data_IF_828304097052
#
_entry.id   IF_828304097052
#
_cell.length_a   1.000
_cell.length_b   1.000
_cell.length_c   1.000
_cell.angle_alpha   90.00
_cell.angle_beta   90.00
_cell.angle_gamma   90.00
#
_symmetry.space_group_name_H-M   'P 1'
#
loop_
_entity.id
_entity.type
_entity.pdbx_description
1 polymer ?
#
# COMPACT_ATOMS: atom_id res chain seq x y z
N UNK A 1 36.05 -2.91 -19.51
CA UNK A 1 35.25 -2.78 -20.59
C UNK A 1 35.66 -4.28 -21.26
N UNK A 2 34.94 -5.14 -21.41
CA UNK A 2 35.31 -5.99 -22.25
C UNK A 2 34.90 -5.91 -23.23
N UNK A 3 36.14 -6.17 -24.54
CA UNK A 3 35.78 -6.00 -25.88
C UNK A 3 34.61 -6.85 -26.28
N UNK A 4 33.96 -5.99 -27.36
CA UNK A 4 32.63 -6.16 -27.93
C UNK A 4 33.00 -6.89 -29.38
N UNK A 5 32.93 -7.67 -29.50
CA UNK A 5 33.01 -8.60 -31.51
C UNK A 5 31.59 -7.94 -32.00
N UNK A 6 32.08 -7.08 -33.57
CA UNK A 6 31.29 -6.66 -34.33
C UNK A 6 30.14 -7.24 -34.35
N UNK A 7 29.94 -8.99 -34.35
CA UNK A 7 28.63 -9.51 -34.84
C UNK A 7 28.03 -10.30 -33.56
N UNK A 8 28.71 -9.29 -32.58
CA UNK A 8 27.89 -9.21 -31.03
C UNK A 8 26.84 -8.27 -30.49
N UNK A 9 27.17 -7.20 -31.63
CA UNK A 9 26.51 -5.59 -31.47
C UNK A 9 25.23 -5.78 -30.81
N UNK A 10 24.65 -6.07 -31.36
CA UNK A 10 23.20 -6.62 -31.57
C UNK A 10 22.68 -7.32 -30.10
N UNK A 11 23.62 -8.11 -29.85
CA UNK A 11 23.14 -9.13 -28.60
C UNK A 11 23.81 -7.91 -27.11
N UNK A 12 25.02 -7.23 -27.16
CA UNK A 12 25.21 -6.24 -26.35
C UNK A 12 24.32 -5.02 -25.99
N UNK A 13 23.98 -4.38 -26.95
CA UNK A 13 22.24 -3.60 -27.18
C UNK A 13 21.52 -4.31 -26.57
N UNK A 14 20.87 -5.47 -26.94
CA UNK A 14 19.37 -6.09 -26.01
C UNK A 14 19.82 -6.20 -24.94
N UNK A 15 21.47 -6.47 -24.61
CA UNK A 15 21.41 -7.04 -22.97
C UNK A 15 21.53 -4.87 -22.16
N UNK A 16 22.20 -4.66 -22.89
CA UNK A 16 21.95 -3.11 -22.06
C UNK A 16 20.36 -2.32 -22.05
N UNK A 17 19.64 -2.90 -23.32
CA UNK A 17 18.39 -2.31 -22.65
C UNK A 17 17.22 -3.06 -22.12
N UNK A 18 17.90 -4.37 -21.89
CA UNK A 18 17.23 -5.50 -21.19
C UNK A 18 17.40 -4.94 -19.94
N UNK A 19 18.58 -4.79 -18.86
CA UNK A 19 19.44 -4.11 -17.91
C UNK A 19 18.82 -2.98 -17.75
N UNK A 20 18.81 -2.27 -18.73
CA UNK A 20 18.08 -0.59 -18.09
C UNK A 20 16.75 -0.74 -18.25
N UNK A 21 15.80 -1.60 -18.82
CA UNK A 21 14.66 -1.84 -18.09
C UNK A 21 14.38 -2.58 -16.80
N UNK A 22 14.79 -3.95 -16.83
CA UNK A 22 14.88 -4.26 -15.81
C UNK A 22 14.92 -3.22 -14.29
N UNK A 23 15.98 -2.59 -14.09
CA UNK A 23 16.66 -1.60 -13.50
C UNK A 23 15.78 -0.35 -13.17
N UNK A 24 15.03 -0.05 -13.77
CA UNK A 24 14.09 1.09 -14.51
C UNK A 24 13.05 0.40 -13.48
N UNK A 25 12.47 -1.00 -13.75
CA UNK A 25 11.30 -1.29 -13.14
C UNK A 25 11.65 -1.28 -11.50
N UNK A 26 12.98 -2.29 -11.50
CA UNK A 26 12.78 -2.56 -9.52
C UNK A 26 13.23 -0.89 -9.10
N UNK A 27 13.78 -0.23 -9.73
CA UNK A 27 13.71 1.10 -9.04
C UNK A 27 12.05 1.69 -8.60
N UNK A 28 11.14 1.44 -9.74
CA UNK A 28 9.74 1.96 -9.34
C UNK A 28 9.19 0.76 -8.59
N UNK A 29 9.26 -0.67 -8.19
CA UNK A 29 9.16 -1.56 -7.37
C UNK A 29 9.51 -1.07 -5.91
N UNK A 30 10.93 -0.59 -5.86
CA UNK A 30 11.57 0.02 -4.53
C UNK A 30 10.62 1.53 -4.53
N UNK A 31 10.35 1.88 -4.85
CA UNK A 31 9.69 3.35 -4.63
C UNK A 31 8.21 3.25 -4.15
N UNK A 32 7.64 2.45 -4.79
CA UNK A 32 5.99 2.34 -4.72
C UNK A 32 6.08 1.34 -3.20
N UNK A 33 6.85 0.32 -2.95
CA UNK A 33 6.80 -0.39 -1.50
C UNK A 33 7.37 0.97 -0.59
N UNK A 34 8.25 1.73 -0.54
CA UNK A 34 8.96 2.89 0.27
C UNK A 34 7.17 3.57 0.74
N UNK A 35 6.91 4.41 -0.26
CA UNK A 35 5.75 5.01 -0.11
C UNK A 35 4.83 4.08 0.88
N UNK A 36 4.24 2.43 0.60
CA UNK A 36 3.03 1.95 0.67
C UNK A 36 3.77 1.65 2.43
N UNK A 37 5.21 2.13 2.79
CA UNK A 37 5.52 1.63 4.21
C UNK A 37 5.83 3.00 4.84
N UNK A 38 5.74 3.78 4.66
CA UNK A 38 5.61 5.08 5.27
C UNK A 38 3.92 5.46 5.26
N UNK A 39 2.77 4.92 4.35
CA UNK A 39 1.46 4.78 4.80
C UNK A 39 1.22 3.59 5.74
N UNK A 40 1.67 2.45 5.67
CA UNK A 40 1.62 1.10 6.99
C UNK A 40 1.99 1.98 8.43
N UNK A 41 3.16 2.94 8.51
CA UNK A 41 3.54 3.23 9.56
C UNK A 41 2.36 4.25 9.99
N UNK A 42 2.52 5.23 9.74
CA UNK A 42 1.30 5.75 9.42
C UNK A 42 0.10 5.67 10.26
N UNK A 43 -0.78 5.13 9.37
CA UNK A 43 -2.17 4.00 9.76
C UNK A 43 -1.78 3.03 10.98
N UNK A 44 -0.91 2.46 11.38
CA UNK A 44 -0.17 1.57 12.69
C UNK A 44 -0.54 2.63 13.98
N UNK A 45 -0.24 3.71 13.73
CA UNK A 45 0.21 4.84 14.93
C UNK A 45 -1.03 5.50 14.79
N UNK A 46 -2.01 5.84 14.06
CA UNK A 46 -3.14 6.28 14.60
C UNK A 46 -4.57 5.41 14.66
N UNK A 47 -3.95 3.95 14.65
CA UNK A 47 -4.87 3.02 14.56
C UNK A 47 -6.02 3.07 16.13
N UNK A 48 -6.92 3.23 16.56
CA UNK A 48 -7.50 3.22 17.73
C UNK A 48 -6.92 1.76 18.63
N UNK A 49 -6.75 2.06 19.70
CA UNK A 49 -5.84 1.05 20.39
C UNK A 49 -6.91 0.70 21.47
N UNK A 50 -7.42 -0.44 21.56
CA UNK A 50 -7.70 -1.57 22.32
C UNK A 50 -6.62 -2.61 23.60
N UNK A 51 -6.50 -3.64 22.25
CA UNK A 51 -5.15 -4.64 22.45
C UNK A 51 -4.48 -4.21 21.83
N UNK A 52 -4.45 -3.72 20.94
CA UNK A 52 -3.29 -2.56 19.91
C UNK A 52 -3.01 -4.28 18.75
N UNK A 53 -3.84 -4.69 18.71
CA UNK A 53 -3.86 -6.18 17.62
C UNK A 53 -4.49 -5.55 16.42
N UNK A 54 -5.30 -4.95 16.07
CA UNK A 54 -5.37 -4.17 14.65
C UNK A 54 -4.47 -3.63 14.48
N UNK A 55 -3.73 -2.38 15.21
CA UNK A 55 -2.91 -1.78 14.65
C UNK A 55 -1.12 -2.82 14.26
N UNK A 56 -1.33 -3.76 14.97
CA UNK A 56 -0.10 -4.85 14.59
C UNK A 56 -0.28 -5.91 12.98
N UNK A 57 -1.68 -5.43 12.72
CA UNK A 57 -2.37 -6.48 11.41
C UNK A 57 -2.80 -5.16 10.33
N UNK A 58 -1.85 -4.34 9.95
CA UNK A 58 -2.02 -4.00 8.70
C UNK A 58 -0.58 -4.46 8.23
N UNK A 59 -1.08 -4.91 6.62
CA UNK A 59 -0.36 -5.45 6.01
C UNK A 59 0.01 -4.71 4.63
N UNK A 60 0.99 -4.52 3.70
CA UNK A 60 0.91 -4.57 2.26
C UNK A 60 1.25 -5.70 1.18
N UNK A 61 0.18 -5.84 0.02
CA UNK A 61 0.22 -6.87 -1.08
C UNK A 61 0.87 -6.23 -1.84
N UNK A 62 2.16 -7.05 -2.30
CA UNK A 62 3.01 -6.94 -3.26
C UNK A 62 2.29 -8.01 -4.92
N UNK A 63 1.15 -7.99 -4.87
CA UNK A 63 1.13 -8.94 -6.22
C UNK A 63 1.00 -8.54 -7.23
N UNK A 64 1.04 -7.42 -7.43
CA UNK A 64 0.96 -6.40 -8.82
C UNK A 64 1.74 -5.75 -8.91
N UNK A 65 2.61 -5.77 -9.97
CA UNK A 65 3.77 -4.06 -10.27
C UNK A 65 3.50 -3.19 -10.24
N UNK A 66 4.01 -2.02 -9.76
CA UNK A 66 3.66 -0.76 -9.27
C UNK A 66 2.66 -0.02 -8.35
N UNK A 67 2.20 -1.29 -8.14
CA UNK A 67 1.10 -1.36 -6.87
C UNK A 67 1.10 -1.74 -5.80
N UNK A 68 0.71 -1.10 -4.51
CA UNK A 68 0.71 -1.91 -3.35
C UNK A 68 -0.25 -1.39 -2.60
N UNK A 69 -0.81 -2.35 -2.09
CA UNK A 69 -2.36 -2.28 -1.40
C UNK A 69 -1.80 -2.52 0.48
N UNK A 70 -2.22 -1.49 0.82
CA UNK A 70 -1.94 -1.29 2.27
C UNK A 70 -3.71 -1.86 3.14
N UNK A 71 -3.71 -3.07 3.53
CA UNK A 71 -5.09 -3.42 4.26
C UNK A 71 -4.62 -3.75 5.76
N UNK A 72 -5.77 -3.93 6.07
CA UNK A 72 -5.75 -4.92 7.63
C UNK A 72 -6.11 -6.35 8.01
N UNK A 73 -5.95 -7.00 8.27
CA UNK A 73 -6.30 -8.59 8.38
C UNK A 73 -7.19 -8.91 9.45
N UNK A 74 -7.61 -7.79 10.48
CA UNK A 74 -8.35 -8.06 11.50
C UNK A 74 -9.82 -7.61 11.03
N UNK A 75 -10.73 -9.29 11.64
CA UNK A 75 -12.17 -8.72 11.94
C UNK A 75 -12.36 -8.56 13.11
N UNK A 76 -13.89 -8.07 13.27
CA UNK A 76 -14.68 -7.68 14.32
C UNK A 76 -14.85 -9.06 15.15
N UNK A 77 -14.61 -9.16 16.39
CA UNK A 77 -15.32 -9.68 17.59
C UNK A 77 -16.42 -9.46 17.47
N UNK A 78 -17.67 -10.45 16.95
CA UNK A 78 -18.84 -10.12 17.04
C UNK A 78 -19.74 -9.58 15.73
N UNK A 79 -21.12 -9.03 15.69
CA UNK A 79 -22.37 -9.38 15.02
C UNK A 79 -22.60 -8.13 14.30
N UNK A 80 -22.13 -7.31 13.40
CA UNK A 80 -21.46 -6.07 12.81
C UNK A 80 -22.88 -5.82 11.73
N UNK A 81 -23.77 -5.14 12.27
CA UNK A 81 -25.04 -4.95 11.25
C UNK A 81 -24.57 -3.94 10.16
N UNK A 82 -25.03 -3.83 8.94
CA UNK A 82 -25.12 -3.18 7.96
C UNK A 82 -26.78 -2.84 7.65
N UNK A 83 -26.88 -1.59 7.21
CA UNK A 83 -27.61 -0.70 6.49
C UNK A 83 -28.40 -1.57 5.53
N UNK A 84 -29.46 -1.85 5.33
CA UNK A 84 -30.54 -2.41 4.05
C UNK A 84 -30.04 -1.31 3.30
N UNK A 85 -30.60 -1.67 1.67
CA UNK A 85 -30.91 -0.83 0.41
C UNK A 85 -31.63 0.44 1.00
N UNK A 86 -32.70 0.10 2.47
CA UNK A 86 -33.94 1.17 2.36
C UNK A 86 -33.86 1.46 4.04
N UNK A 87 -32.27 1.93 4.50
CA UNK A 87 -31.88 2.52 5.79
C UNK A 87 -32.61 1.47 6.86
N UNK A 88 -32.94 0.57 6.70
CA UNK A 88 -33.68 -0.67 7.91
C UNK A 88 -32.35 -1.52 8.45
N UNK A 89 -31.96 -1.52 9.47
CA UNK A 89 -30.86 -2.60 10.50
C UNK A 89 -30.83 -3.96 9.33
N UNK A 90 -29.88 -4.40 8.98
CA UNK A 90 -30.13 -5.44 7.92
C UNK A 90 -29.56 -6.38 8.86
N UNK A 91 -29.13 -7.46 7.82
CA UNK A 91 -28.63 -8.79 8.73
C UNK A 91 -27.36 -8.30 9.32
N UNK A 92 -26.86 -8.88 10.64
CA UNK A 92 -25.77 -8.98 11.72
C UNK A 92 -25.32 -10.13 10.98
N UNK A 93 -23.75 -9.50 10.95
CA UNK A 93 -22.48 -10.49 10.33
C UNK A 93 -21.59 -10.57 10.96
N UNK A 94 -20.98 -11.99 11.82
CA UNK A 94 -19.82 -11.83 12.06
C UNK A 94 -18.68 -11.66 10.94
N UNK A 95 -17.49 -11.53 11.62
CA UNK A 95 -16.03 -11.70 9.96
C UNK A 95 -16.13 -10.61 9.67
N UNK A 96 -16.32 -9.45 9.20
CA UNK A 96 -16.63 -8.29 8.92
C UNK A 96 -15.27 -7.62 9.38
N UNK A 97 -14.43 -7.07 8.30
CA UNK A 97 -13.28 -6.71 8.85
C UNK A 97 -13.07 -5.24 9.18
N UNK A 98 -12.11 -5.36 10.62
CA UNK A 98 -11.99 -4.09 11.10
C UNK A 98 -11.88 -2.81 10.86
N UNK A 99 -10.83 -2.29 9.58
CA UNK A 99 -10.94 -1.82 8.46
C UNK A 99 -12.05 -0.87 7.95
N UNK A 100 -13.18 -1.81 7.52
CA UNK A 100 -13.93 -1.24 7.11
C UNK A 100 -15.44 -0.99 8.03
N UNK A 101 -15.10 -1.42 9.26
CA UNK A 101 -16.29 -0.85 10.50
C UNK A 101 -15.65 0.91 10.66
N UNK A 102 -14.42 1.03 10.79
CA UNK A 102 -13.85 2.19 10.58
C UNK A 102 -14.05 3.37 9.80
N UNK A 103 -13.90 2.59 8.50
CA UNK A 103 -14.68 3.67 7.26
C UNK A 103 -15.62 4.01 7.03
N UNK A 104 -16.43 3.15 7.17
CA UNK A 104 -17.74 2.85 6.91
C UNK A 104 -18.90 3.08 7.71
N UNK A 105 -18.44 2.93 9.31
CA UNK A 105 -19.89 2.79 10.32
C UNK A 105 -20.22 4.24 10.26
N UNK A 106 -21.36 4.33 9.88
CA UNK A 106 -22.14 5.88 10.60
C UNK A 106 -22.22 6.08 11.58
N UNK A 107 -21.96 5.29 12.55
CA UNK A 107 -21.81 5.63 13.88
C UNK A 107 -20.61 5.77 14.63
N UNK A 108 -19.38 5.29 13.87
CA UNK A 108 -18.33 5.62 14.51
C UNK A 108 -17.48 6.69 14.86
N UNK A 109 -16.91 7.16 15.30
CA UNK A 109 -16.47 8.22 15.43
C UNK A 109 -15.07 8.42 14.95
N UNK A 110 -14.44 7.55 14.27
CA UNK A 110 -13.50 6.66 13.30
C UNK A 110 -13.60 7.01 11.66
N UNK A 111 -15.01 7.47 11.78
CA UNK A 111 -15.63 7.36 10.10
C UNK A 111 -14.53 8.14 9.57
N UNK A 112 -14.51 6.73 7.67
CA UNK A 112 -13.53 7.10 7.04
C UNK A 112 -12.45 7.51 7.55
N UNK A 113 -11.38 6.39 8.91
CA UNK A 113 -10.23 6.14 9.37
C UNK A 113 -9.34 6.17 8.39
N UNK A 114 -9.48 5.13 7.16
CA UNK A 114 -8.20 5.15 6.14
C UNK A 114 -8.29 6.44 5.51
N UNK A 115 -9.22 7.19 4.68
CA UNK A 115 -9.27 8.22 3.99
C UNK A 115 -8.51 9.76 5.04
N UNK A 116 -9.03 9.81 5.99
CA UNK A 116 -8.58 10.83 6.92
C UNK A 116 -7.12 10.62 7.17
N UNK A 117 -6.22 9.42 7.19
CA UNK A 117 -5.09 8.86 7.40
C UNK A 117 -4.60 9.37 6.04
N UNK A 118 -4.88 8.70 4.80
CA UNK A 118 -4.10 8.95 4.03
C UNK A 118 -3.92 10.78 3.24
N UNK A 119 -5.08 11.50 3.56
CA UNK A 119 -5.27 12.44 3.65
C UNK A 119 -4.00 13.84 4.41
N UNK A 120 -3.65 13.48 6.02
CA UNK A 120 -3.21 13.68 6.65
C UNK A 120 -1.30 13.60 6.13
N UNK A 121 -1.51 12.41 5.57
CA UNK A 121 0.27 11.88 5.18
C UNK A 121 0.43 11.66 3.54
N UNK A 122 -0.58 12.00 2.56
CA UNK A 122 -0.38 12.07 0.92
C UNK A 122 0.72 12.86 0.61
N UNK A 123 1.19 13.84 1.30
CA UNK A 123 2.62 14.45 0.77
C UNK A 123 3.79 14.10 1.24
N UNK A 124 3.84 13.34 2.50
CA UNK A 124 5.03 12.80 3.20
C UNK A 124 5.02 11.40 2.58
N UNK A 125 4.11 10.93 1.93
CA UNK A 125 4.19 9.26 0.92
C UNK A 125 4.91 9.98 -0.54
N UNK A 126 4.45 10.41 -1.00
CA UNK A 126 4.62 10.98 -2.31
C UNK A 126 6.50 11.70 -2.07
N UNK A 127 6.48 12.49 -1.20
CA UNK A 127 7.78 13.08 -1.36
C UNK A 127 8.75 11.84 -1.08
N UNK A 128 8.52 10.23 -0.10
CA UNK A 128 8.99 9.20 0.26
C UNK A 128 9.30 8.74 -1.46
N UNK A 129 7.81 8.29 -1.75
CA UNK A 129 8.46 7.78 -3.48
C UNK A 129 8.97 8.82 -4.40
N UNK A 130 9.04 10.01 -4.38
CA UNK A 130 10.37 11.00 -4.97
C UNK A 130 11.25 10.83 -4.46
N UNK A 131 12.08 10.48 -3.74
CA UNK A 131 13.39 10.85 -2.97
C UNK A 131 13.71 9.58 -2.92
N UNK A 132 12.90 8.10 -3.21
CA UNK A 132 13.19 7.23 -3.40
C UNK A 132 13.64 6.44 -5.07
N UNK A 133 12.95 7.72 -5.94
CA UNK A 133 12.84 7.44 -7.30
C UNK A 133 14.87 8.28 -7.57
N UNK A 134 14.98 9.53 -6.88
CA UNK A 134 16.03 10.08 -7.00
C UNK A 134 17.34 9.63 -6.61
N UNK A 135 17.16 9.02 -5.28
CA UNK A 135 18.29 8.13 -4.71
C UNK A 135 18.79 6.35 -5.67
N UNK A 136 17.63 5.94 -6.54
CA UNK A 136 18.31 4.79 -7.19
C UNK A 136 18.24 5.00 -8.59
N UNK A 137 17.98 6.51 -9.16
CA UNK A 137 18.82 7.18 -10.16
C UNK A 137 19.68 7.73 -10.66
N UNK A 138 20.87 7.88 -9.64
CA UNK A 138 21.36 8.87 -9.65
C UNK A 138 23.09 8.13 -9.52
N UNK A 139 23.02 7.04 -9.86
CA UNK A 139 24.36 5.97 -10.33
C UNK A 139 24.76 6.06 -11.85
#
# INVERSE_FOLDING_TARGET
MSEINIQDISKAIDDILTEYLHSSFDVRQKAVQAGAEKFKEKIETVTPRDTGEMARSWKIKTKYPDVRYVGNTRVATGKVRRKSKGGKRGEARSGVPLSNVLEYSEKSPYKGFIRNCFDVCEQEIFNTIKNTLNNNGGN
#
